data_IF_035275098650
#
_entry.id   IF_035275098650
#
_cell.length_a   1.000
_cell.length_b   1.000
_cell.length_c   1.000
_cell.angle_alpha   90.00
_cell.angle_beta   90.00
_cell.angle_gamma   90.00
#
_symmetry.space_group_name_H-M   'P 1'
#
loop_
_entity.id
_entity.type
_entity.pdbx_description
1 polymer ?
#
# COMPACT_ATOMS: atom_id res chain seq x y z
N UNK A 1 -10.15 -25.98 0.01
CA UNK A 1 -11.54 -26.07 -0.99
C UNK A 1 -12.34 -24.90 -0.87
N UNK A 2 -11.93 -23.57 -0.37
CA UNK A 2 -12.71 -22.39 -0.43
C UNK A 2 -12.11 -21.62 -1.76
N UNK A 3 -11.48 -21.91 -2.60
CA UNK A 3 -11.02 -21.51 -3.19
C UNK A 3 -10.10 -20.53 -3.40
N UNK A 4 -9.16 -19.88 -1.88
CA UNK A 4 -8.20 -19.29 -2.01
C UNK A 4 -6.75 -19.61 -2.87
N UNK A 5 -6.23 -18.51 -3.51
CA UNK A 5 -5.24 -19.05 -4.79
C UNK A 5 -3.69 -17.95 -4.22
N UNK A 6 -4.41 -17.43 -3.45
CA UNK A 6 -3.23 -15.83 -2.99
C UNK A 6 -2.47 -15.91 -1.15
N UNK A 7 -1.65 -15.72 -0.69
CA UNK A 7 -1.49 -15.62 0.22
C UNK A 7 -0.16 -14.71 0.80
N UNK A 8 -0.88 -13.30 1.41
CA UNK A 8 0.45 -13.00 2.17
C UNK A 8 1.17 -13.12 3.67
N UNK A 9 2.54 -13.07 3.85
CA UNK A 9 3.11 -13.62 5.21
C UNK A 9 3.79 -11.96 5.96
N UNK A 10 3.52 -11.36 7.13
CA UNK A 10 4.10 -10.66 6.97
C UNK A 10 5.59 -10.62 7.45
N UNK A 11 6.47 -10.79 7.05
CA UNK A 11 7.74 -10.97 7.58
C UNK A 11 7.66 -9.75 8.06
N UNK A 12 7.84 -8.83 8.14
CA UNK A 12 8.53 -6.97 8.67
C UNK A 12 10.49 -7.29 8.26
N UNK A 13 11.03 -8.41 9.23
CA UNK A 13 12.47 -8.15 9.22
C UNK A 13 12.89 -9.16 9.49
N UNK A 14 14.14 -9.83 9.50
CA UNK A 14 14.85 -10.99 9.67
C UNK A 14 15.80 -10.92 11.07
N UNK A 15 16.13 -9.68 11.04
CA UNK A 15 17.48 -9.35 11.90
C UNK A 15 16.54 -9.45 13.38
N UNK A 16 17.17 -10.19 14.33
CA UNK A 16 16.57 -10.53 15.47
C UNK A 16 16.89 -9.28 16.70
N UNK A 17 17.16 -7.91 16.48
CA UNK A 17 17.10 -7.04 16.80
C UNK A 17 15.98 -6.30 16.70
N UNK A 18 16.25 -5.86 15.64
CA UNK A 18 14.91 -5.45 15.26
C UNK A 18 13.16 -6.33 15.34
N UNK A 19 13.01 -7.56 15.09
CA UNK A 19 12.31 -7.99 15.66
C UNK A 19 12.02 -8.00 17.43
N UNK A 20 12.72 -7.99 18.20
CA UNK A 20 12.58 -8.02 19.17
C UNK A 20 12.68 -6.68 19.62
N UNK A 21 12.95 -5.42 19.24
CA UNK A 21 12.49 -4.46 19.08
C UNK A 21 10.92 -3.93 19.01
N UNK A 22 10.22 -4.50 17.71
CA UNK A 22 9.04 -4.65 17.29
C UNK A 22 8.07 -5.76 18.11
N UNK A 23 8.54 -6.54 19.14
CA UNK A 23 7.75 -7.08 19.61
C UNK A 23 7.21 -8.68 18.93
N UNK A 24 8.15 -8.76 17.76
CA UNK A 24 7.53 -9.71 16.69
C UNK A 24 8.62 -10.75 16.42
N UNK A 25 9.05 -12.06 17.29
CA UNK A 25 9.42 -12.59 16.86
C UNK A 25 9.09 -14.19 15.61
N UNK A 26 9.78 -13.68 14.52
CA UNK A 26 9.73 -14.64 13.56
C UNK A 26 10.28 -15.27 12.84
N UNK A 27 10.92 -16.48 13.68
CA UNK A 27 12.25 -16.79 12.57
C UNK A 27 12.24 -17.30 11.32
N UNK A 28 12.81 -17.14 10.36
CA UNK A 28 13.47 -17.31 9.11
C UNK A 28 12.60 -18.74 8.40
N UNK A 29 12.90 -20.19 9.28
CA UNK A 29 12.27 -21.55 9.42
C UNK A 29 10.58 -21.48 9.48
N UNK A 30 10.23 -20.51 10.23
CA UNK A 30 8.83 -20.59 10.50
C UNK A 30 8.06 -19.64 9.46
N UNK A 31 8.99 -18.71 8.52
CA UNK A 31 8.15 -18.55 7.30
C UNK A 31 8.76 -19.07 6.31
N UNK A 32 9.56 -20.08 6.17
CA UNK A 32 9.86 -21.17 5.74
C UNK A 32 8.44 -22.04 5.19
N UNK A 33 8.35 -22.74 6.19
CA UNK A 33 7.68 -23.12 6.33
C UNK A 33 6.07 -23.00 6.24
N UNK A 34 5.64 -22.13 6.51
CA UNK A 34 4.51 -21.63 5.91
C UNK A 34 4.10 -21.35 4.79
N UNK A 35 5.25 -21.08 4.10
CA UNK A 35 5.94 -20.81 2.73
C UNK A 35 5.94 -21.61 1.71
N UNK A 36 6.28 -22.93 2.16
CA UNK A 36 6.19 -24.39 1.25
C UNK A 36 4.75 -24.65 1.44
N UNK A 37 4.44 -25.01 2.74
CA UNK A 37 3.12 -25.43 2.39
C UNK A 37 2.05 -24.23 1.75
N UNK A 38 2.02 -23.19 1.87
CA UNK A 38 1.33 -22.36 0.70
C UNK A 38 1.85 -23.40 -0.30
N UNK A 39 2.44 -23.15 -1.16
CA UNK A 39 2.75 -23.79 -2.59
C UNK A 39 2.29 -25.64 -2.74
N UNK A 40 2.50 -26.10 -1.63
CA UNK A 40 1.83 -27.99 -1.45
C UNK A 40 0.58 -27.74 -1.57
N UNK A 41 -0.29 -26.94 -0.59
CA UNK A 41 -1.20 -26.76 -0.59
C UNK A 41 -2.15 -25.92 -1.89
N UNK A 42 -1.41 -25.73 -2.71
CA UNK A 42 -1.91 -25.17 -3.88
C UNK A 42 -2.03 -23.82 -4.56
N UNK A 43 -1.49 -22.53 -3.46
CA UNK A 43 -1.32 -21.07 -3.46
C UNK A 43 -0.86 -20.64 -4.72
N UNK A 44 -0.99 -20.19 -6.23
CA UNK A 44 -0.74 -19.58 -7.00
C UNK A 44 0.41 -18.22 -7.08
N UNK A 45 0.37 -17.61 -6.06
CA UNK A 45 0.77 -16.51 -5.73
C UNK A 45 1.03 -16.70 -3.84
N UNK A 46 2.51 -16.46 -3.52
CA UNK A 46 3.04 -16.26 -2.59
C UNK A 46 3.28 -14.83 -1.89
N UNK A 47 3.11 -13.69 -1.33
CA UNK A 47 3.67 -12.89 -1.10
C UNK A 47 4.13 -12.54 0.50
N UNK A 48 5.08 -11.49 0.46
CA UNK A 48 6.00 -11.11 1.70
C UNK A 48 5.70 -9.76 1.99
N UNK A 49 5.37 -9.76 3.10
CA UNK A 49 5.52 -8.04 3.44
C UNK A 49 6.80 -8.02 4.24
N UNK A 50 7.47 -7.11 3.64
CA UNK A 50 8.93 -6.32 4.53
C UNK A 50 8.51 -4.93 4.68
N UNK A 51 9.27 -4.67 6.03
CA UNK A 51 9.32 -3.14 6.31
C UNK A 51 10.61 -2.14 6.60
N UNK A 52 10.53 -1.49 5.84
CA UNK A 52 11.97 -0.19 6.18
C UNK A 52 11.78 0.96 7.07
N UNK A 53 12.99 1.24 7.41
CA UNK A 53 12.69 2.38 8.39
C UNK A 53 11.97 1.79 10.12
N UNK A 54 12.18 0.31 10.42
CA UNK A 54 12.10 -0.39 11.85
C UNK A 54 13.25 0.21 12.73
N UNK A 55 12.39 0.62 14.15
CA UNK A 55 13.63 0.55 14.79
C UNK A 55 15.02 -0.18 15.06
N UNK A 56 15.73 0.70 14.93
CA UNK A 56 17.35 0.28 15.30
C UNK A 56 17.90 -0.83 14.07
N UNK A 57 17.19 -0.56 12.89
CA UNK A 57 17.00 -1.60 11.52
C UNK A 57 18.27 -0.41 10.82
N UNK A 58 19.52 -1.19 10.24
CA UNK A 58 20.69 -0.77 9.57
C UNK A 58 20.17 -1.23 7.72
N UNK A 59 21.03 -0.36 6.74
CA UNK A 59 21.00 -0.95 5.34
C UNK A 59 21.14 -2.25 5.75
N UNK A 60 22.45 -3.28 6.25
CA UNK A 60 22.37 -4.45 5.88
C UNK A 60 21.44 -5.08 6.49
N UNK A 61 20.37 -4.99 7.58
CA UNK A 61 19.86 -5.74 8.36
C UNK A 61 18.76 -5.35 6.70
N UNK A 62 18.18 -4.50 6.41
CA UNK A 62 17.41 -4.37 4.96
C UNK A 62 17.39 -5.50 4.17
N UNK A 63 18.99 -5.65 3.56
CA UNK A 63 19.91 -6.33 2.32
C UNK A 63 19.59 -7.50 2.83
N UNK A 64 20.05 -8.29 3.79
CA UNK A 64 19.83 -9.06 4.47
C UNK A 64 18.41 -9.61 4.64
N UNK A 65 17.64 -9.19 4.68
CA UNK A 65 16.52 -9.11 4.96
C UNK A 65 15.59 -9.72 3.54
N UNK A 66 15.80 -9.25 2.21
CA UNK A 66 15.50 -8.90 1.14
C UNK A 66 16.11 -10.60 0.86
N UNK A 67 17.71 -10.39 0.88
CA UNK A 67 18.34 -11.91 0.47
C UNK A 67 17.60 -13.40 1.26
N UNK A 68 17.13 -12.55 2.08
CA UNK A 68 16.84 -14.04 2.84
C UNK A 68 14.98 -14.34 2.68
N UNK A 69 14.22 -13.44 2.56
CA UNK A 69 12.95 -13.77 1.36
C UNK A 69 12.90 -13.98 -0.07
N UNK A 70 13.99 -13.36 -0.34
CA UNK A 70 14.61 -14.11 -2.01
C UNK A 70 14.87 -15.31 -2.02
N UNK A 71 15.33 -15.79 -1.21
CA UNK A 71 15.73 -17.35 -0.75
C UNK A 71 14.56 -18.70 -1.34
N UNK A 72 13.54 -17.88 -0.51
CA UNK A 72 12.46 -18.91 -0.81
C UNK A 72 11.27 -18.22 -2.06
N UNK A 73 12.02 -17.34 -2.86
CA UNK A 73 11.58 -16.65 -4.15
C UNK A 73 9.61 -16.10 -3.61
N UNK A 74 9.24 -15.59 -2.90
CA UNK A 74 7.89 -15.34 -3.10
C UNK A 74 7.46 -14.74 -4.47
N UNK A 75 6.21 -14.52 -5.26
CA UNK A 75 5.74 -14.20 -6.19
C UNK A 75 5.69 -12.90 -6.39
N UNK A 76 5.04 -11.78 -5.05
CA UNK A 76 5.27 -10.82 -4.40
C UNK A 76 6.05 -10.12 -3.49
N UNK A 77 6.77 -8.99 -3.11
CA UNK A 77 6.99 -8.58 -2.35
C UNK A 77 6.38 -6.94 -2.24
N UNK A 78 5.88 -6.60 -1.28
CA UNK A 78 5.32 -5.71 -0.68
C UNK A 78 6.86 -4.95 0.45
N UNK A 79 6.78 -3.82 0.17
CA UNK A 79 8.27 -3.39 0.88
C UNK A 79 7.89 -1.95 1.53
N UNK A 80 7.34 -1.84 2.70
CA UNK A 80 6.37 -1.07 3.21
C UNK A 80 7.60 0.36 4.40
N UNK A 81 7.22 1.42 3.52
CA UNK A 81 7.77 2.09 4.93
C UNK A 81 7.22 1.72 6.23
N UNK A 82 8.13 2.01 7.27
CA UNK A 82 7.38 2.07 8.97
C UNK A 82 6.81 3.32 9.11
N UNK A 83 5.22 3.56 9.92
CA UNK A 83 4.79 4.38 10.00
C UNK A 83 4.72 4.33 11.21
N UNK A 84 5.64 5.80 11.71
CA UNK A 84 6.14 5.56 13.28
C UNK A 84 5.04 6.86 13.37
N UNK A 85 3.82 6.07 14.80
CA UNK A 85 2.90 6.94 14.94
C UNK A 85 2.52 7.02 16.50
N UNK A 86 3.56 7.47 17.13
CA UNK A 86 3.56 7.23 18.56
C UNK A 86 2.59 8.13 19.50
N UNK A 87 1.61 8.83 19.02
CA UNK A 87 0.48 9.82 19.38
C UNK A 87 -0.59 8.77 19.39
N UNK A 88 -0.91 7.66 18.40
CA UNK A 88 -2.01 6.62 18.88
C UNK A 88 -2.25 5.75 19.80
N UNK A 89 -2.80 6.04 20.74
CA UNK A 89 -3.43 4.89 21.51
C UNK A 89 -3.41 3.50 20.99
N UNK A 90 -2.34 2.75 22.16
CA UNK A 90 -3.08 1.04 21.35
C UNK A 90 -1.90 0.70 20.06
N UNK A 91 -1.15 0.83 19.72
CA UNK A 91 -0.11 1.32 18.44
C UNK A 91 1.04 -0.44 18.77
N UNK A 92 1.13 -0.46 20.82
CA UNK A 92 2.41 -1.20 20.60
C UNK A 92 3.78 -0.60 20.71
N UNK A 93 3.73 0.72 19.86
CA UNK A 93 4.81 1.30 19.44
C UNK A 93 6.03 2.41 20.70
N UNK A 94 6.07 1.07 21.66
CA UNK A 94 6.40 1.73 22.92
C UNK A 94 7.54 0.98 23.78
N UNK A 95 8.33 -0.30 22.67
CA UNK A 95 9.70 -0.74 23.26
C UNK A 95 10.88 -0.30 22.86
N UNK A 96 11.00 1.26 22.72
CA UNK A 96 12.14 2.13 21.47
C UNK A 96 12.15 3.40 22.03
N UNK A 97 12.56 4.14 21.34
CA UNK A 97 12.71 5.77 21.52
C UNK A 97 12.40 6.21 19.93
N UNK A 98 12.08 7.81 19.68
CA UNK A 98 12.02 7.96 18.52
C UNK A 98 13.40 8.12 18.03
N UNK A 99 14.06 8.58 18.91
CA UNK A 99 15.40 8.46 17.92
C UNK A 99 16.02 7.15 17.53
N UNK A 100 15.72 6.01 17.52
CA UNK A 100 15.95 4.46 17.21
C UNK A 100 15.76 4.25 15.93
N UNK A 101 14.59 5.59 15.30
CA UNK A 101 14.15 5.07 14.65
C UNK A 101 14.57 5.93 13.10
N UNK A 102 14.75 5.31 11.95
CA UNK A 102 15.15 5.77 11.00
C UNK A 102 14.87 7.10 10.60
N UNK A 103 15.25 7.94 9.75
CA UNK A 103 14.44 9.25 9.87
C UNK A 103 15.01 9.89 8.86
N UNK A 104 14.33 10.94 7.91
CA UNK A 104 15.08 11.82 6.29
C UNK A 104 15.74 10.54 5.39
N UNK A 105 16.82 11.39 5.54
CA UNK A 105 18.23 10.91 4.29
C UNK A 105 18.55 9.34 4.72
N UNK A 106 18.69 8.87 6.28
CA UNK A 106 18.89 7.19 6.59
C UNK A 106 17.91 6.73 5.91
N UNK A 107 16.41 6.91 6.47
CA UNK A 107 15.35 6.33 5.37
C UNK A 107 14.76 6.09 3.91
N UNK A 108 15.57 7.40 3.48
CA UNK A 108 15.36 7.28 2.09
C UNK A 108 16.58 6.20 1.62
N UNK A 109 18.05 6.36 2.14
CA UNK A 109 18.82 5.26 2.02
C UNK A 109 18.25 3.75 2.07
N UNK A 110 17.82 3.51 2.94
CA UNK A 110 16.99 2.27 3.02
C UNK A 110 15.98 1.39 2.16
N UNK A 111 15.32 2.50 1.88
CA UNK A 111 14.28 2.42 0.84
C UNK A 111 15.06 2.36 -0.89
N UNK A 112 16.18 3.27 -1.24
CA UNK A 112 16.60 2.66 -2.35
C UNK A 112 17.40 1.78 -2.48
N UNK A 113 18.49 1.60 -1.68
CA UNK A 113 19.18 0.42 -1.63
C UNK A 113 18.53 -0.70 -2.06
N UNK A 114 17.10 -0.47 -0.88
CA UNK A 114 16.51 -1.61 -1.00
C UNK A 114 15.87 -2.12 -2.17
N UNK A 115 15.34 -1.14 -2.78
CA UNK A 115 14.64 -1.01 -3.97
C UNK A 115 15.48 -1.54 -5.34
N UNK A 116 16.66 -1.38 -5.25
CA UNK A 116 18.18 -1.58 -6.44
C UNK A 116 17.62 -3.02 -5.81
N UNK A 117 18.11 -3.48 -4.61
CA UNK A 117 18.64 -5.02 -4.15
C UNK A 117 17.03 -5.82 -4.73
N UNK A 118 16.34 -5.22 -4.66
CA UNK A 118 14.76 -6.19 -4.89
C UNK A 118 14.80 -6.39 -6.35
N UNK A 119 14.99 -5.37 -7.69
CA UNK A 119 15.70 -5.26 -8.96
C UNK A 119 16.84 -5.95 -9.28
N UNK A 120 17.77 -6.12 -8.82
CA UNK A 120 18.67 -7.29 -9.42
C UNK A 120 18.75 -8.56 -9.02
N UNK A 121 18.04 -8.98 -8.12
CA UNK A 121 17.49 -9.82 -7.16
C UNK A 121 16.14 -10.75 -8.55
N UNK A 122 15.77 -9.67 -9.39
CA UNK A 122 14.54 -10.27 -10.46
C UNK A 122 13.23 -9.63 -10.29
N UNK A 123 12.89 -8.79 -9.23
CA UNK A 123 11.67 -8.27 -8.95
C UNK A 123 11.28 -7.01 -10.01
N UNK A 124 10.49 -6.72 -10.47
CA UNK A 124 10.26 -5.89 -11.22
C UNK A 124 9.26 -4.65 -10.27
N UNK A 125 9.05 -3.21 -9.94
CA UNK A 125 8.64 -2.66 -9.20
C UNK A 125 7.02 -2.46 -10.09
N UNK A 126 6.09 -2.50 -9.79
CA UNK A 126 4.72 -2.31 -9.92
C UNK A 126 3.94 -0.98 -10.06
N UNK A 127 4.72 -0.34 -8.06
CA UNK A 127 4.40 0.90 -7.97
C UNK A 127 4.16 1.08 -6.52
N UNK A 128 4.44 1.99 -5.90
CA UNK A 128 4.54 2.56 -4.61
C UNK A 128 6.06 1.39 -4.01
N UNK A 129 4.88 0.95 -3.37
CA UNK A 129 5.59 -0.14 -2.42
C UNK A 129 5.83 -1.88 -2.72
N UNK A 130 5.14 -2.02 -4.19
CA UNK A 130 5.32 -3.64 -4.30
C UNK A 130 5.56 -3.82 -5.34
N UNK A 131 6.58 -5.26 -5.22
CA UNK A 131 7.07 -5.53 -5.97
C UNK A 131 7.00 -7.02 -6.51
N UNK A 132 6.75 -7.52 -8.25
CA UNK A 132 6.58 -8.73 -8.80
C UNK A 132 7.41 -9.70 -9.18
N UNK A 133 7.42 -10.85 -9.07
CA UNK A 133 8.44 -11.89 -10.06
C UNK A 133 7.65 -11.47 -11.55
N UNK A 134 8.36 -11.68 -12.96
CA UNK A 134 7.87 -11.21 -14.00
C UNK A 134 6.84 -12.15 -14.44
N UNK A 135 6.41 -13.44 -13.71
CA UNK A 135 5.81 -14.77 -13.55
C UNK A 135 4.39 -14.47 -12.94
N UNK A 136 4.47 -13.19 -12.22
CA UNK A 136 3.24 -13.29 -11.51
C UNK A 136 2.19 -12.53 -11.95
N UNK A 137 0.98 -12.61 -11.91
CA UNK A 137 -0.27 -12.04 -12.62
C UNK A 137 -0.30 -10.43 -12.30
N UNK A 138 -0.01 -9.80 -11.36
CA UNK A 138 0.12 -8.44 -11.05
C UNK A 138 1.56 -7.85 -12.10
N UNK A 139 2.25 -8.46 -12.29
CA UNK A 139 3.62 -7.71 -13.27
C UNK A 139 2.65 -8.03 -14.84
N UNK A 140 2.03 -9.02 -14.96
CA UNK A 140 1.22 -9.10 -16.36
C UNK A 140 -0.01 -8.22 -16.64
N UNK A 141 -0.58 -7.90 -15.42
CA UNK A 141 -1.89 -6.91 -15.77
C UNK A 141 -0.79 -5.52 -15.50
N UNK A 142 -0.23 -5.50 -14.84
CA UNK A 142 0.94 -4.29 -15.12
C UNK A 142 1.34 -3.61 -16.63
N UNK A 143 2.11 -4.86 -16.74
CA UNK A 143 2.61 -4.91 -18.37
C UNK A 143 1.43 -4.31 -19.36
N UNK A 144 0.05 -4.97 -19.47
CA UNK A 144 -0.60 -4.93 -19.66
C UNK A 144 -2.01 -3.79 -20.03
N UNK A 145 -1.61 -2.75 -18.73
CA UNK A 145 -2.27 -1.87 -18.29
C UNK A 145 -3.93 -2.22 -17.98
N UNK A 146 -3.67 -3.30 -17.09
CA UNK A 146 -4.93 -3.64 -16.47
C UNK A 146 -4.89 -3.63 -15.13
N UNK A 147 -3.72 -3.33 -14.42
CA UNK A 147 -3.80 -3.38 -13.02
C UNK A 147 -4.94 -2.42 -12.27
N UNK A 148 -5.04 -2.62 -11.19
CA UNK A 148 -6.26 -2.27 -10.55
C UNK A 148 -5.96 -2.11 -9.20
N UNK A 149 -6.43 -1.22 -8.78
CA UNK A 149 -6.13 -1.06 -7.28
C UNK A 149 -7.56 -0.76 -6.45
N UNK A 150 -7.59 -1.63 -5.29
CA UNK A 150 -8.68 -1.28 -4.31
C UNK A 150 -8.20 -1.38 -2.89
N UNK A 151 -8.93 -1.09 -1.56
CA UNK A 151 -8.31 -0.98 -0.67
C UNK A 151 -7.76 -1.87 -0.15
N UNK A 152 -7.67 -3.15 -0.26
CA UNK A 152 -6.28 -3.98 -0.01
C UNK A 152 -4.80 -3.73 -0.54
N UNK A 153 -4.42 -3.17 -1.69
CA UNK A 153 -3.45 -3.07 -2.28
C UNK A 153 -3.92 -3.07 -3.71
N UNK A 154 -2.43 -3.25 -4.90
CA UNK A 154 -2.93 -3.57 -6.22
C UNK A 154 -3.08 -4.93 -6.13
N UNK A 155 -3.77 -5.31 -7.79
CA UNK A 155 -4.50 -6.50 -7.65
C UNK A 155 -4.68 -6.83 -9.57
N UNK A 156 -4.50 -7.79 -9.96
CA UNK A 156 -4.62 -8.11 -11.53
C UNK A 156 -5.89 -8.11 -11.96
N UNK A 157 -6.82 -8.16 -11.08
CA UNK A 157 -8.30 -8.50 -11.34
C UNK A 157 -9.02 -6.78 -10.73
N UNK A 158 -10.17 -6.82 -11.59
CA UNK A 158 -10.87 -5.66 -11.54
C UNK A 158 -12.20 -6.06 -10.64
N UNK A 159 -12.29 -6.64 -9.68
CA UNK A 159 -13.31 -6.78 -8.71
C UNK A 159 -13.96 -5.35 -8.27
N UNK A 160 -15.30 -5.85 -9.00
CA UNK A 160 -16.63 -4.51 -8.88
C UNK A 160 -16.97 -4.47 -7.69
N UNK A 161 -17.00 -5.78 -6.13
CA UNK A 161 -17.47 -5.69 -5.38
C UNK A 161 -15.93 -6.39 -4.42
N UNK A 162 -15.41 -6.25 -3.15
CA UNK A 162 -14.79 -7.13 -2.38
C UNK A 162 -15.37 -7.25 -1.57
N UNK A 163 -15.90 -8.04 -0.41
CA UNK A 163 -16.59 -8.52 1.01
C UNK A 163 -15.52 -8.66 2.08
N UNK A 164 -15.57 -7.46 2.64
CA UNK A 164 -14.25 -7.84 4.02
C UNK A 164 -14.42 -8.98 4.58
N UNK A 165 -14.28 -9.98 5.29
CA UNK A 165 -14.49 -10.71 6.55
C UNK A 165 -13.75 -10.97 7.28
N UNK A 166 -14.30 -11.01 8.57
CA UNK A 166 -13.71 -10.86 10.13
C UNK A 166 -13.72 -9.52 10.88
N UNK A 167 -13.50 -9.64 11.97
CA UNK A 167 -13.24 -8.05 12.42
C UNK A 167 -12.35 -7.00 12.04
N UNK A 168 -12.86 -5.81 11.98
CA UNK A 168 -11.80 -4.27 11.41
C UNK A 168 -12.19 -4.65 10.09
N UNK A 169 -12.77 -5.38 9.16
CA UNK A 169 -12.21 -5.93 7.66
C UNK A 169 -13.01 -4.58 6.49
N UNK A 170 -12.79 -4.22 5.72
CA UNK A 170 -13.19 -3.29 5.01
C UNK A 170 -13.46 -3.94 3.70
N UNK A 171 -14.88 -3.90 3.48
CA UNK A 171 -15.47 -3.91 1.95
C UNK A 171 -15.26 -2.99 0.92
N UNK A 172 -15.21 -2.94 -0.17
CA UNK A 172 -14.58 -2.01 -1.27
C UNK A 172 -15.90 -2.26 -2.29
N UNK A 173 -16.53 -1.41 -2.81
CA UNK A 173 -17.43 -1.61 -4.38
C UNK A 173 -17.11 -0.40 -4.73
N UNK A 174 -17.50 -0.42 -6.23
CA UNK A 174 -17.26 0.86 -7.09
C UNK A 174 -17.91 2.31 -6.11
N UNK A 175 -19.00 1.82 -5.55
CA UNK A 175 -19.89 2.98 -5.29
C UNK A 175 -19.72 3.29 -3.56
N UNK A 176 -18.93 2.51 -2.68
CA UNK A 176 -18.87 3.08 -1.61
C UNK A 176 -17.95 1.76 -0.52
N UNK A 177 -17.57 2.32 0.63
CA UNK A 177 -16.91 1.32 1.64
C UNK A 177 -17.75 1.09 2.81
N UNK A 178 -17.45 0.03 3.35
CA UNK A 178 -17.53 -0.35 4.31
C UNK A 178 -16.68 -1.00 5.54
N UNK A 179 -17.00 -1.16 6.89
CA UNK A 179 -15.81 -1.68 8.19
C UNK A 179 -16.17 -2.15 8.87
N UNK A 180 -16.11 -3.38 9.06
CA UNK A 180 -16.80 -3.70 9.95
C UNK A 180 -16.39 -3.42 11.68
N UNK A 181 -16.96 -4.03 12.97
CA UNK A 181 -16.92 -3.77 13.89
C UNK A 181 -14.98 -3.87 14.51
N UNK A 182 -14.32 -3.11 15.26
CA UNK A 182 -12.68 -3.42 15.25
C UNK A 182 -12.77 -3.70 16.73
N UNK A 183 -13.37 -3.86 17.84
CA UNK A 183 -13.57 -4.76 18.35
C UNK A 183 -14.28 -6.10 18.68
N UNK A 184 -13.61 -7.22 19.19
CA UNK A 184 -13.93 -8.55 18.43
C UNK A 184 -15.47 -8.75 19.19
N UNK A 185 -15.80 -8.48 20.76
CA UNK A 185 -16.44 -8.82 21.25
C UNK A 185 -17.89 -8.19 21.00
N UNK A 186 -17.80 -6.15 20.08
CA UNK A 186 -18.87 -5.80 19.31
C UNK A 186 -18.81 -6.55 18.63
N UNK A 187 -18.04 -7.03 17.51
CA UNK A 187 -18.07 -7.60 16.33
C UNK A 187 -18.99 -9.23 16.56
N UNK A 188 -18.76 -10.38 17.55
CA UNK A 188 -19.50 -11.48 18.02
C UNK A 188 -20.73 -11.32 18.15
N UNK A 189 -20.72 -9.77 18.90
CA UNK A 189 -22.63 -9.55 19.53
C UNK A 189 -23.36 -9.55 18.34
N UNK A 190 -23.09 -9.12 17.17
CA UNK A 190 -23.74 -8.56 16.26
C UNK A 190 -24.08 -9.58 15.26
N UNK A 191 -22.72 -10.63 15.06
CA UNK A 191 -22.99 -11.76 14.42
C UNK A 191 -24.44 -12.46 15.11
N UNK A 192 -24.01 -12.87 16.38
CA UNK A 192 -25.06 -13.62 17.50
C UNK A 192 -26.51 -13.15 17.08
N UNK A 193 -26.93 -11.56 16.85
CA UNK A 193 -27.91 -11.28 16.99
C UNK A 193 -27.95 -11.27 15.24
N UNK A 194 -27.60 -12.30 14.55
CA UNK A 194 -27.88 -12.10 12.69
C UNK A 194 -27.43 -10.82 12.04
N UNK A 195 -26.76 -10.10 12.87
CA UNK A 195 -27.27 -8.31 12.36
C UNK A 195 -25.70 -8.47 11.18
N UNK A 196 -25.50 -7.37 10.47
CA UNK A 196 -23.95 -7.40 9.66
C UNK A 196 -23.42 -6.60 10.46
N UNK A 197 -21.82 -6.94 10.70
CA UNK A 197 -21.00 -6.52 11.40
C UNK A 197 -20.80 -4.40 11.23
N UNK A 198 -20.80 -3.79 10.42
CA UNK A 198 -20.68 -3.14 10.07
C UNK A 198 -20.90 -2.07 11.01
N UNK A 199 -19.80 -1.35 11.37
CA UNK A 199 -19.74 -0.22 12.14
C UNK A 199 -19.84 1.33 11.81
N UNK A 200 -19.21 1.17 10.66
CA UNK A 200 -19.19 2.40 9.85
C UNK A 200 -18.81 2.67 8.12
N UNK A 201 -19.46 3.29 7.35
CA UNK A 201 -19.11 3.22 5.59
C UNK A 201 -19.52 4.44 5.30
N UNK A 202 -18.99 4.83 3.80
CA UNK A 202 -19.02 5.88 3.15
C UNK A 202 -19.68 5.62 2.16
N UNK A 203 -20.90 6.13 1.19
CA UNK A 203 -21.18 5.95 0.26
C UNK A 203 -20.92 7.28 -1.22
N UNK A 204 -20.28 7.28 -2.10
CA UNK A 204 -19.38 7.86 -2.80
C UNK A 204 -20.48 8.30 -3.97
N UNK A 205 -20.93 10.06 -4.06
CA UNK A 205 -21.16 10.60 -4.94
C UNK A 205 -20.88 11.17 -5.89
N UNK A 206 -21.65 11.35 -7.18
CA UNK A 206 -20.81 11.50 -8.23
C UNK A 206 -19.44 12.16 -8.59
N UNK A 207 -19.06 13.29 -8.23
CA UNK A 207 -17.83 13.70 -7.48
C UNK A 207 -16.29 13.08 -6.86
N UNK A 208 -17.26 11.95 -5.61
CA UNK A 208 -16.02 10.93 -4.74
C UNK A 208 -15.73 10.24 -6.11
N UNK A 209 -16.68 9.47 -7.54
CA UNK A 209 -16.05 8.66 -8.23
C UNK A 209 -15.64 9.50 -9.09
N UNK A 210 -15.33 10.19 -9.84
CA UNK A 210 -14.78 11.37 -10.69
C UNK A 210 -13.14 11.01 -9.99
N UNK A 211 -13.07 11.70 -9.07
CA UNK A 211 -12.04 12.11 -8.17
C UNK A 211 -11.35 10.42 -8.38
N UNK A 212 -11.98 9.21 -7.60
CA UNK A 212 -11.62 8.03 -7.60
C UNK A 212 -10.93 7.33 -8.53
N UNK A 213 -11.80 7.44 -10.43
CA UNK A 213 -11.10 7.36 -11.23
C UNK A 213 -9.59 8.06 -11.56
N UNK A 214 -9.55 9.20 -11.70
CA UNK A 214 -8.10 9.82 -11.66
C UNK A 214 -7.39 9.74 -10.73
N UNK A 215 -7.94 9.02 -9.29
CA UNK A 215 -6.73 8.72 -8.26
C UNK A 215 -5.98 7.14 -8.85
N UNK A 216 -7.30 6.29 -9.07
CA UNK A 216 -7.01 5.34 -9.59
C UNK A 216 -6.12 4.92 -10.62
N UNK A 217 -6.06 5.92 -11.77
CA UNK A 217 -5.44 6.15 -13.15
C UNK A 217 -3.75 6.07 -12.86
N UNK A 218 -3.52 7.14 -12.08
CA UNK A 218 -2.35 7.74 -11.60
C UNK A 218 -1.87 6.59 -10.98
N UNK A 219 -2.11 6.02 -9.93
CA UNK A 219 -1.83 5.17 -9.21
C UNK A 219 -1.98 3.35 -9.97
N UNK A 220 -2.35 3.33 -11.38
CA UNK A 220 -2.03 2.18 -11.70
C UNK A 220 -1.10 2.65 -13.09
N UNK A 221 -1.37 3.48 -14.01
CA UNK A 221 -1.38 3.71 -15.23
C UNK A 221 0.10 5.05 -15.03
N UNK A 222 0.49 5.48 -13.91
CA UNK A 222 0.66 6.65 -14.19
C UNK A 222 0.79 7.91 -14.96
N UNK A 223 -0.94 8.08 -15.32
CA UNK A 223 -1.35 8.98 -16.24
C UNK A 223 -2.86 9.23 -15.88
N UNK A 224 -3.67 10.37 -16.11
CA UNK A 224 -4.77 10.91 -16.20
C UNK A 224 -5.38 12.13 -16.35
N UNK A 225 -6.32 11.73 -17.41
CA UNK A 225 -7.04 12.62 -18.26
C UNK A 225 -8.42 12.81 -17.82
N UNK A 226 -8.66 13.87 -18.26
CA UNK A 226 -10.28 14.91 -18.31
C UNK A 226 -10.72 14.97 -19.48
N UNK A 227 -9.90 14.41 -20.40
CA UNK A 227 -11.11 15.16 -22.06
C UNK A 227 -12.14 14.70 -22.02
N UNK A 228 -12.81 13.89 -21.94
CA UNK A 228 -14.03 13.07 -21.79
C UNK A 228 -14.51 14.01 -20.55
N UNK A 229 -15.68 14.09 -21.04
CA UNK A 229 -16.65 14.88 -20.29
C UNK A 229 -17.17 14.67 -18.95
N UNK A 230 -17.18 13.25 -18.96
CA UNK A 230 -17.86 12.31 -17.54
C UNK A 230 -16.63 12.26 -16.67
N UNK A 231 -15.08 12.65 -17.00
CA UNK A 231 -13.85 12.87 -16.30
C UNK A 231 -13.33 14.37 -15.79
N UNK A 232 -14.41 15.10 -15.89
CA UNK A 232 -14.20 16.75 -15.28
C UNK A 232 -14.81 16.98 -14.24
N UNK A 233 -14.05 17.58 -13.84
CA UNK A 233 -14.91 18.25 -12.08
C UNK A 233 -14.46 19.61 -11.95
N UNK A 234 -15.20 20.25 -10.94
CA UNK A 234 -14.97 22.15 -10.87
C UNK A 234 -13.72 22.22 -10.49
N UNK A 235 -13.24 21.52 -9.64
CA UNK A 235 -12.15 22.51 -9.16
C UNK A 235 -10.70 21.78 -9.44
N UNK A 236 -10.92 21.24 -10.76
CA UNK A 236 -9.68 20.75 -11.98
C UNK A 236 -8.04 21.77 -11.62
N UNK A 237 -8.82 23.12 -11.82
CA UNK A 237 -8.03 24.11 -12.02
C UNK A 237 -7.48 24.17 -10.53
N UNK A 238 -7.82 24.23 -9.22
CA UNK A 238 -6.86 23.92 -8.18
C UNK A 238 -5.96 22.97 -8.15
N UNK A 239 -6.72 21.78 -8.49
CA UNK A 239 -5.72 20.47 -8.77
C UNK A 239 -4.39 20.98 -9.42
N UNK A 240 -4.38 21.28 -10.46
CA UNK A 240 -3.31 22.09 -11.72
C UNK A 240 -2.50 22.73 -10.92
N UNK A 241 -3.17 23.81 -9.67
CA UNK A 241 -2.50 24.83 -9.09
C UNK A 241 -1.46 24.10 -8.40
N UNK A 242 -1.97 23.05 -7.46
CA UNK A 242 -1.58 22.31 -6.65
C UNK A 242 0.17 21.54 -7.04
N UNK A 243 -0.41 21.06 -8.38
CA UNK A 243 0.44 20.45 -9.01
C UNK A 243 1.47 21.10 -9.80
N UNK A 244 1.53 22.20 -9.66
CA UNK A 244 2.68 23.41 -10.59
C UNK A 244 4.12 23.30 -9.90
N UNK A 245 4.41 23.31 -8.37
CA UNK A 245 5.49 22.85 -8.23
C UNK A 245 6.36 21.74 -8.51
N UNK A 246 5.47 20.63 -8.56
CA UNK A 246 5.84 19.26 -8.89
C UNK A 246 6.32 19.08 -10.59
N UNK A 247 5.57 19.59 -11.41
CA UNK A 247 5.74 19.84 -12.82
C UNK A 247 6.82 20.60 -13.30
N UNK A 248 7.69 22.10 -12.06
CA UNK A 248 8.36 22.50 -12.06
C UNK A 248 9.85 21.73 -11.79
N UNK A 249 9.44 20.93 -10.95
CA UNK A 249 10.69 19.75 -10.21
C UNK A 249 10.76 18.58 -10.87
N UNK A 250 9.96 18.64 -12.41
CA UNK A 250 10.23 17.49 -13.62
C UNK A 250 9.49 15.99 -12.82
N UNK A 251 8.29 16.09 -11.77
CA UNK A 251 8.01 14.95 -11.52
C UNK A 251 6.67 14.91 -12.55
N UNK A 252 6.22 15.31 -12.94
CA UNK A 252 5.56 15.04 -13.67
C UNK A 252 5.24 16.75 -15.49
N UNK A 253 4.22 15.92 -15.86
CA UNK A 253 3.95 16.96 -17.35
C UNK A 253 2.44 17.08 -17.01
N UNK A 254 2.36 18.44 -17.29
CA UNK A 254 0.83 18.64 -17.60
C UNK A 254 0.36 19.29 -18.80
N UNK A 255 -0.10 18.86 -19.63
CA UNK A 255 -0.78 19.02 -20.91
C UNK A 255 -2.35 19.97 -20.44
N UNK A 256 -2.89 19.62 -21.90
CA UNK A 256 -3.72 20.75 -21.81
C UNK A 256 -5.27 19.99 -21.23
N UNK A 257 -5.35 18.21 -21.45
CA UNK A 257 -6.27 18.08 -20.13
C UNK A 257 -5.45 16.45 -19.77
N UNK A 258 -4.61 16.72 -19.69
CA UNK A 258 -3.68 15.43 -18.86
C UNK A 258 -2.61 15.43 -18.48
N UNK A 259 -2.44 14.59 -17.04
CA UNK A 259 -1.21 14.19 -16.46
C UNK A 259 -0.24 13.01 -16.66
N UNK A 260 0.67 13.30 -17.20
CA UNK A 260 1.53 12.01 -16.94
C UNK A 260 2.73 12.17 -15.99
N UNK A 261 2.90 11.17 -14.87
CA UNK A 261 3.57 11.32 -14.01
C UNK A 261 4.79 10.82 -15.06
N UNK A 262 6.19 11.31 -14.48
CA UNK A 262 7.71 10.67 -15.14
C UNK A 262 8.34 9.64 -14.41
N UNK A 263 9.16 9.19 -14.91
CA UNK A 263 9.91 7.91 -13.76
C UNK A 263 10.15 8.41 -12.36
N UNK A 264 10.83 10.06 -12.18
CA UNK A 264 10.91 10.66 -10.97
C UNK A 264 9.91 10.24 -9.72
N UNK A 265 8.97 11.30 -10.80
CA UNK A 265 7.45 11.11 -10.26
C UNK A 265 6.43 10.15 -9.75
N UNK A 266 6.91 8.92 -9.97
CA UNK A 266 6.32 7.52 -9.62
C UNK A 266 6.90 8.00 -8.01
N UNK A 267 7.69 8.18 -7.23
CA UNK A 267 8.18 7.89 -6.38
C UNK A 267 7.32 8.94 -5.18
N UNK A 268 6.73 10.13 -6.19
CA UNK A 268 5.78 10.82 -5.45
C UNK A 268 4.29 10.67 -5.42
N UNK A 269 4.20 9.93 -6.63
CA UNK A 269 2.59 9.41 -6.56
C UNK A 269 1.78 9.65 -5.54
N UNK A 270 1.76 8.78 -4.38
CA UNK A 270 1.06 9.54 -3.29
C UNK A 270 0.88 11.21 -2.98
N UNK A 271 1.68 11.80 -3.27
CA UNK A 271 1.51 13.32 -3.16
C UNK A 271 0.90 13.73 -4.17
N UNK A 272 1.52 13.80 -5.48
CA UNK A 272 0.34 14.13 -6.55
C UNK A 272 -1.36 13.51 -6.26
N UNK A 273 -1.20 12.08 -6.54
CA UNK A 273 -2.61 11.99 -5.66
C UNK A 273 -3.76 12.56 -4.83
N UNK A 274 -2.55 12.99 -3.85
CA UNK A 274 -2.87 14.19 -2.64
C UNK A 274 -3.39 15.18 -3.06
N UNK A 275 -3.34 16.04 -4.36
CA UNK A 275 -3.84 16.95 -4.69
C UNK A 275 -5.22 16.84 -5.06
N UNK A 276 -5.54 15.73 -5.75
CA UNK A 276 -6.78 14.94 -5.94
C UNK A 276 -7.94 14.90 -4.95
N UNK A 277 -7.13 14.75 -3.61
CA UNK A 277 -8.36 14.96 -2.07
C UNK A 277 -8.92 15.40 -1.79
N UNK A 278 -10.00 16.04 -2.55
CA UNK A 278 -10.82 17.64 -2.46
C UNK A 278 -11.41 17.38 -1.20
N UNK A 279 -11.26 15.99 -0.49
CA UNK A 279 -12.30 16.15 0.75
C UNK A 279 -11.49 15.93 1.80
N UNK A 280 -10.24 15.91 1.80
CA UNK A 280 -9.15 16.09 2.75
C UNK A 280 -9.10 17.26 2.58
N UNK A 281 -8.36 18.14 1.22
CA UNK A 281 -8.44 20.13 1.53
C UNK A 281 -9.45 20.86 2.01
N UNK A 282 -10.62 20.08 1.53
CA UNK A 282 -12.02 20.84 1.98
C UNK A 282 -12.13 20.58 3.48
N UNK A 283 -11.57 19.22 4.40
CA UNK A 283 -11.70 19.36 5.63
C UNK A 283 -10.32 19.07 6.45
N UNK A 284 -9.29 19.72 6.32
CA UNK A 284 -8.28 19.42 6.75
C UNK A 284 -8.11 19.12 8.02
N UNK A 285 -7.51 18.23 8.63
CA UNK A 285 -7.53 18.15 10.18
C UNK A 285 -6.77 18.95 10.63
N UNK A 286 -6.78 19.57 11.77
CA UNK A 286 -5.88 20.07 12.87
C UNK A 286 -5.13 19.13 13.01
N UNK A 287 -5.29 18.01 13.52
CA UNK A 287 -3.80 17.20 13.79
C UNK A 287 -3.45 16.14 12.74
N UNK A 288 -1.99 15.76 12.86
CA UNK A 288 -1.55 15.00 11.74
C UNK A 288 -1.81 13.25 11.79
N UNK A 289 -2.55 13.37 10.66
CA UNK A 289 -3.27 11.86 9.93
C UNK A 289 -2.56 11.21 10.10
N UNK A 290 -1.35 11.42 9.03
CA UNK A 290 -0.75 10.49 8.45
C UNK A 290 1.05 10.66 8.63
N UNK A 291 1.56 9.43 8.76
CA UNK A 291 3.37 9.72 9.13
C UNK A 291 3.81 10.51 7.62
N UNK A 292 5.18 11.03 8.13
CA UNK A 292 5.75 11.41 6.41
C UNK A 292 5.69 10.36 5.88
N UNK A 293 5.28 10.40 4.45
CA UNK A 293 6.12 9.65 3.57
C UNK A 293 7.63 10.16 3.75
N UNK A 294 8.56 9.15 2.89
CA UNK A 294 10.20 9.25 3.40
C UNK A 294 10.37 10.56 1.88
#
# INVERSE_FOLDING_TARGET
DLGFRRVSYGVQDYSEKVQKAIHRLQPFENVKRVTDQAREIGYTSVSHDLVFGLPFQTLDDVLYTIDKSNSLRPDRIAFYSYAHVPWIKGNGQRGFKDEDVPTGEVKRQLYEEGKERLLQVGYAEIGMDHFALPTDSMYRAFEQHQLHRNFMGYTASKTQVMIGLGMSAISDSWYGFAQNEKDLEAYYKRLEKNEIPVCKGHILNSEDLIIRRHILNLMCQFTTSWAQPELQFAEIDQVLQQLSEMEKDGLLHISKKQIDVTDEGKKFIRNICMAFDLRLQRKMPETKIFSMTV
#
